data_IF_784899009687
#
_entry.id   IF_784899009687
#
_cell.length_a   1.000
_cell.length_b   1.000
_cell.length_c   1.000
_cell.angle_alpha   90.00
_cell.angle_beta   90.00
_cell.angle_gamma   90.00
#
_symmetry.space_group_name_H-M   'P 1'
#
loop_
_entity.id
_entity.type
_entity.pdbx_description
1 polymer ?
#
# COMPACT_ATOMS: atom_id res chain seq x y z
N UNK A 1 -2.19 -1.36 22.10
CA UNK A 1 -1.33 -1.91 21.25
C UNK A 1 -1.00 -0.14 20.18
N UNK A 2 -2.17 0.61 20.48
CA UNK A 2 -1.63 1.96 19.92
C UNK A 2 -0.90 2.41 20.74
N UNK A 3 -1.55 2.55 22.13
CA UNK A 3 -1.03 3.52 23.66
C UNK A 3 0.36 2.60 23.77
N UNK A 4 0.76 1.87 24.31
CA UNK A 4 1.92 0.80 24.51
C UNK A 4 2.76 1.18 23.84
N UNK A 5 2.30 1.10 22.11
CA UNK A 5 3.82 1.57 21.14
C UNK A 5 4.16 2.65 20.80
N UNK A 6 3.57 3.96 21.40
CA UNK A 6 4.06 5.32 21.38
C UNK A 6 4.15 5.14 23.21
N UNK A 7 3.48 4.58 24.24
CA UNK A 7 4.67 5.15 25.45
C UNK A 7 5.92 4.20 25.19
N UNK A 8 6.30 3.56 24.50
CA UNK A 8 7.66 2.94 24.49
C UNK A 8 8.16 3.68 24.07
N UNK A 9 7.85 4.63 22.97
CA UNK A 9 9.10 5.34 22.48
C UNK A 9 8.75 7.23 23.68
N UNK A 10 8.15 7.11 24.03
CA UNK A 10 8.30 8.14 25.14
C UNK A 10 6.91 9.35 24.78
N UNK A 11 6.25 8.67 23.98
CA UNK A 11 5.35 9.61 22.84
C UNK A 11 3.95 9.62 23.66
N UNK A 12 3.23 10.98 23.99
CA UNK A 12 1.82 10.91 24.77
C UNK A 12 0.84 10.98 23.43
N UNK A 13 -0.20 9.91 23.30
CA UNK A 13 -1.46 10.21 22.79
C UNK A 13 -2.34 10.23 23.25
N UNK A 14 -3.06 11.48 22.33
CA UNK A 14 -4.46 11.64 22.55
C UNK A 14 -5.80 11.27 21.53
N UNK A 15 -6.64 10.91 22.02
CA UNK A 15 -7.48 10.01 21.38
C UNK A 15 -8.98 11.51 21.64
N UNK A 16 -9.01 12.29 20.89
CA UNK A 16 -10.16 12.98 21.11
C UNK A 16 -11.64 12.53 19.81
N UNK A 17 -12.62 12.40 20.86
CA UNK A 17 -13.88 11.89 20.40
C UNK A 17 -14.60 13.34 20.26
N UNK A 18 -15.91 13.68 19.11
CA UNK A 18 -16.34 14.66 18.98
C UNK A 18 -17.50 14.19 17.68
N UNK A 19 -18.56 15.00 17.76
CA UNK A 19 -20.11 14.34 16.94
C UNK A 19 -20.06 15.12 15.73
N UNK A 20 -20.22 15.40 14.85
CA UNK A 20 -20.41 15.65 13.48
C UNK A 20 -21.54 15.28 12.88
N UNK A 21 -23.24 16.14 13.56
CA UNK A 21 -24.62 15.26 13.17
C UNK A 21 -24.65 14.11 13.81
N UNK A 22 -25.04 13.18 12.97
CA UNK A 22 -25.11 11.87 13.47
C UNK A 22 -23.82 10.86 13.97
N UNK A 23 -22.89 11.39 12.94
CA UNK A 23 -21.82 10.43 12.74
C UNK A 23 -20.88 10.97 14.23
N UNK A 24 -20.44 9.71 14.25
CA UNK A 24 -19.39 9.67 15.56
C UNK A 24 -17.94 9.69 15.01
N UNK A 25 -16.62 10.74 15.14
CA UNK A 25 -15.59 11.11 14.68
C UNK A 25 -14.48 10.89 15.70
N UNK A 26 -14.00 9.87 15.85
CA UNK A 26 -12.40 9.74 16.72
C UNK A 26 -11.20 10.93 16.03
N UNK A 27 -10.25 11.38 16.65
CA UNK A 27 -9.12 12.21 16.07
C UNK A 27 -7.82 11.21 16.84
N UNK A 28 -6.42 11.03 15.98
CA UNK A 28 -5.48 10.59 17.27
C UNK A 28 -4.73 11.39 16.94
N UNK A 29 -4.23 11.29 18.27
CA UNK A 29 -2.86 12.73 17.95
C UNK A 29 -1.68 12.24 18.67
N UNK A 30 -0.53 12.24 17.83
CA UNK A 30 0.75 11.88 18.95
C UNK A 30 1.91 13.34 19.28
N UNK A 31 1.95 13.26 20.87
CA UNK A 31 2.47 14.61 20.58
C UNK A 31 1.71 16.14 20.20
N UNK A 32 0.85 16.00 20.31
CA UNK A 32 0.54 17.34 20.21
C UNK A 32 -0.26 17.35 18.60
N UNK A 33 0.79 16.74 17.45
CA UNK A 33 0.47 16.13 16.39
C UNK A 33 -0.51 15.37 15.48
N UNK A 34 -1.44 15.90 14.55
CA UNK A 34 -2.46 15.35 14.29
C UNK A 34 -2.36 13.93 13.09
N UNK A 35 -2.35 12.43 13.77
CA UNK A 35 -1.93 11.50 13.01
C UNK A 35 -3.35 11.26 11.89
N UNK A 36 -4.44 10.71 12.72
CA UNK A 36 -5.47 10.15 11.65
C UNK A 36 -6.80 10.24 12.37
N UNK A 37 -8.07 9.95 11.45
CA UNK A 37 -8.90 9.78 12.41
C UNK A 37 -10.21 8.68 11.30
N UNK A 38 -11.15 8.80 11.94
CA UNK A 38 -11.74 7.58 11.81
C UNK A 38 -13.28 7.97 12.52
N UNK A 39 -14.45 7.65 11.54
CA UNK A 39 -16.06 7.81 11.71
C UNK A 39 -16.88 6.35 11.95
N UNK A 40 -17.65 6.86 12.79
CA UNK A 40 -18.93 5.18 12.45
C UNK A 40 -20.29 5.98 13.77
N UNK A 41 -21.62 5.20 13.12
CA UNK A 41 -22.45 5.65 13.86
C UNK A 41 -22.05 5.17 15.48
N UNK A 42 -21.25 3.92 15.88
CA UNK A 42 -20.78 4.06 17.30
C UNK A 42 -20.03 4.58 17.54
N UNK A 43 -19.47 4.92 18.85
CA UNK A 43 -18.64 6.09 19.19
C UNK A 43 -17.12 4.92 19.46
N UNK A 44 -17.22 3.40 20.24
CA UNK A 44 -16.22 2.57 20.49
C UNK A 44 -15.50 2.30 19.12
N UNK A 45 -16.61 2.07 17.62
CA UNK A 45 -15.98 1.73 17.02
C UNK A 45 -14.99 2.65 15.43
N UNK A 46 -15.81 4.10 15.80
CA UNK A 46 -14.53 5.26 15.45
C UNK A 46 -13.42 5.71 16.38
N UNK A 47 -13.72 5.23 17.25
CA UNK A 47 -11.98 5.35 18.10
C UNK A 47 -10.99 4.16 17.52
N UNK A 48 -11.93 2.78 17.44
CA UNK A 48 -10.90 1.69 17.27
C UNK A 48 -10.89 1.74 15.54
N UNK A 49 -11.59 2.19 14.29
CA UNK A 49 -10.86 3.28 13.06
C UNK A 49 -9.35 4.01 12.87
N UNK A 50 -10.09 5.63 13.88
CA UNK A 50 -9.16 6.38 14.83
C UNK A 50 -7.65 5.46 14.72
N UNK A 51 -8.10 4.38 15.56
CA UNK A 51 -6.44 3.96 16.23
C UNK A 51 -5.81 3.07 15.07
N UNK A 52 -6.76 2.16 14.59
CA UNK A 52 -6.13 1.55 13.82
C UNK A 52 -5.35 2.16 12.63
N UNK A 53 -6.09 3.58 12.17
CA UNK A 53 -5.61 4.33 10.91
C UNK A 53 -4.24 5.05 11.62
N UNK A 54 -4.14 5.63 13.00
CA UNK A 54 -3.08 5.95 13.68
C UNK A 54 -1.97 5.17 13.75
N UNK A 55 -2.30 3.28 13.88
CA UNK A 55 -0.74 2.76 13.85
C UNK A 55 -0.05 2.45 13.11
N UNK A 56 -1.33 2.55 11.80
CA UNK A 56 -0.85 2.23 9.93
C UNK A 56 0.29 3.74 9.80
N UNK A 57 0.06 4.55 10.45
CA UNK A 57 0.46 5.74 10.17
C UNK A 57 1.58 5.85 11.22
N UNK A 58 2.01 5.56 12.23
CA UNK A 58 2.76 5.50 12.89
C UNK A 58 4.36 4.32 12.94
N UNK A 59 3.56 3.23 11.98
CA UNK A 59 4.86 2.26 12.22
C UNK A 59 5.67 2.32 10.60
N UNK A 60 5.37 3.74 9.87
CA UNK A 60 5.97 3.98 8.28
C UNK A 60 6.24 5.96 8.64
N UNK A 61 7.24 6.09 9.19
CA UNK A 61 7.47 7.44 9.65
C UNK A 61 7.09 8.08 7.93
N UNK A 62 6.05 8.81 7.66
CA UNK A 62 5.82 9.64 6.61
C UNK A 62 7.24 10.34 5.95
N UNK A 63 7.11 9.73 4.82
CA UNK A 63 7.53 10.48 3.54
C UNK A 63 6.29 10.90 3.30
N UNK A 64 6.44 12.78 2.95
CA UNK A 64 5.64 13.21 2.15
C UNK A 64 5.12 12.79 0.55
N UNK A 65 5.28 11.19 0.47
CA UNK A 65 5.29 10.53 -0.65
C UNK A 65 3.23 10.28 -0.54
N UNK A 66 2.59 10.69 -1.26
CA UNK A 66 1.21 9.91 -1.21
C UNK A 66 0.90 8.23 -1.81
N UNK A 67 1.98 8.41 -2.76
CA UNK A 67 1.91 6.86 -3.94
C UNK A 67 2.22 5.92 -2.49
N UNK A 68 3.26 6.18 -1.51
CA UNK A 68 3.60 5.28 -0.84
C UNK A 68 2.15 5.00 0.28
N UNK A 69 1.67 5.77 0.65
CA UNK A 69 0.19 5.87 1.32
C UNK A 69 -0.92 4.94 0.43
N UNK A 70 -0.68 5.72 -1.19
CA UNK A 70 -1.66 3.87 -1.60
C UNK A 70 -1.17 3.16 -1.95
N UNK A 71 -0.09 3.05 -2.38
CA UNK A 71 0.57 1.63 -2.12
C UNK A 71 0.05 0.79 -0.91
N UNK A 72 0.19 1.82 0.41
CA UNK A 72 0.10 0.54 1.61
C UNK A 72 -1.38 0.19 1.74
N UNK A 73 -2.25 0.79 1.25
CA UNK A 73 -3.89 0.56 1.18
C UNK A 73 -3.63 -0.21 0.69
N UNK A 74 -2.99 -0.72 -0.73
CA UNK A 74 -3.37 -1.55 -1.06
C UNK A 74 -2.70 -3.15 -0.93
N UNK A 75 -1.62 -2.57 -0.27
CA UNK A 75 -0.48 -3.69 0.21
C UNK A 75 -1.26 -4.48 1.07
N UNK A 76 -1.74 -3.53 1.85
CA UNK A 76 -2.72 -4.69 3.21
C UNK A 76 -3.93 -5.37 2.47
N UNK A 77 -4.31 -5.40 1.52
CA UNK A 77 -4.98 -6.21 0.26
C UNK A 77 -4.71 -7.45 -0.01
N UNK A 78 -5.25 -8.50 -0.13
CA UNK A 78 -4.79 -9.94 -0.60
C UNK A 78 -5.10 -9.52 -2.10
N UNK A 79 -5.09 -8.76 -2.51
CA UNK A 79 -5.38 -8.78 -4.65
C UNK A 79 -4.73 -7.81 -4.95
N UNK A 80 -4.32 -8.07 -6.07
CA UNK A 80 -3.86 -6.78 -6.80
C UNK A 80 -3.93 -5.61 -6.92
N UNK A 81 -2.93 -4.95 -6.52
CA UNK A 81 -3.13 -3.55 -6.38
C UNK A 81 -3.63 -2.93 -7.67
N UNK A 82 -4.30 -2.13 -7.72
CA UNK A 82 -5.43 -1.82 -8.64
C UNK A 82 -4.26 -0.38 -9.26
N UNK A 83 -3.75 -0.38 -10.91
CA UNK A 83 -3.36 0.28 -11.49
C UNK A 83 -1.56 0.42 -10.75
N UNK A 84 -1.42 -0.72 -10.66
CA UNK A 84 -0.24 -1.03 -10.08
C UNK A 84 0.96 -1.10 -11.54
N UNK A 85 0.69 -1.29 -12.29
CA UNK A 85 1.93 -0.99 -13.63
C UNK A 85 1.81 0.58 -13.69
N UNK A 86 0.55 1.28 -13.94
CA UNK A 86 1.47 2.84 -13.85
C UNK A 86 2.32 3.24 -12.94
N UNK A 87 1.60 2.65 -11.15
CA UNK A 87 2.18 3.20 -9.60
C UNK A 87 4.04 2.69 -10.09
N UNK A 88 3.98 1.74 -10.59
CA UNK A 88 5.17 1.10 -10.92
C UNK A 88 6.24 2.28 -11.66
N UNK A 89 5.86 2.78 -12.94
CA UNK A 89 6.36 3.62 -13.86
C UNK A 89 6.76 4.78 -12.83
N UNK A 90 5.96 5.21 -12.03
CA UNK A 90 6.11 6.70 -11.31
C UNK A 90 6.94 6.14 -10.45
N UNK A 91 7.06 5.10 -9.74
CA UNK A 91 7.60 5.17 -8.59
C UNK A 91 9.45 5.13 -9.20
N UNK A 92 10.12 4.41 -10.14
CA UNK A 92 10.95 4.36 -10.94
C UNK A 92 11.24 5.59 -11.44
N UNK A 93 10.24 6.51 -12.03
CA UNK A 93 10.46 7.89 -12.36
C UNK A 93 11.33 8.57 -10.83
N UNK A 94 10.68 8.73 -10.04
CA UNK A 94 10.94 9.27 -8.98
C UNK A 94 12.44 8.73 -8.46
N UNK A 95 12.76 7.52 -8.22
CA UNK A 95 13.93 6.76 -8.41
C UNK A 95 14.91 7.40 -8.89
N UNK A 96 14.52 7.57 -10.04
CA UNK A 96 15.91 8.30 -11.24
C UNK A 96 16.19 6.47 -11.60
N UNK A 97 15.03 5.56 -12.11
CA UNK A 97 15.52 4.62 -12.34
C UNK A 97 15.35 3.79 -13.70
N UNK A 98 15.39 3.37 -14.20
CA UNK A 98 14.87 3.01 -15.86
C UNK A 98 13.58 2.41 -15.73
N UNK A 99 12.65 2.80 -17.11
CA UNK A 99 11.82 2.67 -16.86
C UNK A 99 11.07 0.90 -16.67
N UNK A 100 10.35 0.05 -16.52
CA UNK A 100 10.46 -1.10 -15.98
C UNK A 100 10.02 -2.01 -16.95
N UNK A 101 10.50 -3.38 -17.18
CA UNK A 101 10.32 -4.06 -18.42
C UNK A 101 9.42 -4.88 -18.46
N UNK A 102 8.70 -5.68 -19.07
CA UNK A 102 7.27 -6.44 -18.99
C UNK A 102 7.65 -7.27 -20.07
N UNK A 103 7.39 -8.69 -19.96
CA UNK A 103 7.56 -9.55 -20.83
C UNK A 103 6.82 -10.97 -20.38
N UNK A 104 6.27 -11.49 -21.60
CA UNK A 104 5.16 -12.50 -21.05
C UNK A 104 5.76 -13.95 -21.06
N UNK A 105 5.99 -14.61 -19.88
CA UNK A 105 6.99 -15.54 -19.72
C UNK A 105 6.07 -17.02 -20.01
N UNK A 106 4.72 -17.04 -20.10
CA UNK A 106 3.67 -18.05 -20.40
C UNK A 106 2.48 -17.77 -20.83
N UNK A 107 2.20 -18.33 -22.09
CA UNK A 107 0.66 -18.38 -22.96
C UNK A 107 0.28 -19.71 -22.97
N UNK A 108 -0.76 -19.86 -22.01
CA UNK A 108 -1.35 -21.23 -21.96
C UNK A 108 -3.07 -21.16 -22.50
N UNK A 109 -3.33 -22.62 -22.64
CA UNK A 109 -4.58 -22.95 -22.61
C UNK A 109 -5.35 -22.60 -24.18
N UNK A 110 -6.33 -22.84 -24.02
CA UNK A 110 -7.39 -23.31 -25.46
C UNK A 110 -7.68 -21.21 -25.84
N UNK A 111 -8.09 -20.91 -26.91
CA UNK A 111 -8.35 -19.45 -27.52
C UNK A 111 -9.30 -18.84 -26.71
N UNK A 112 -10.17 -19.48 -25.74
CA UNK A 112 -11.57 -19.37 -25.07
C UNK A 112 -10.85 -19.07 -23.39
N UNK A 113 -9.72 -19.90 -23.18
CA UNK A 113 -9.52 -19.92 -22.14
C UNK A 113 -7.91 -19.56 -21.81
N UNK A 114 -7.29 -18.82 -22.41
CA UNK A 114 -6.48 -18.05 -22.43
C UNK A 114 -5.63 -17.81 -21.30
N UNK A 115 -4.86 -18.20 -20.69
CA UNK A 115 -4.18 -17.78 -19.35
C UNK A 115 -2.74 -17.38 -20.03
N UNK A 116 -2.29 -15.96 -18.92
CA UNK A 116 -0.81 -15.28 -19.00
C UNK A 116 0.03 -15.17 -18.07
N UNK A 117 0.92 -15.20 -18.24
CA UNK A 117 1.91 -15.29 -17.09
C UNK A 117 3.19 -13.82 -16.67
N UNK A 118 3.37 -12.94 -16.61
CA UNK A 118 4.35 -11.72 -17.11
C UNK A 118 4.84 -11.32 -16.05
N UNK A 119 6.43 -11.53 -16.54
CA UNK A 119 7.57 -10.64 -15.57
C UNK A 119 7.56 -9.41 -15.52
N UNK A 120 7.81 -8.56 -15.18
CA UNK A 120 8.48 -7.42 -14.17
C UNK A 120 10.16 -6.79 -13.89
N UNK A 121 10.86 -6.40 -14.66
CA UNK A 121 11.96 -5.87 -14.51
C UNK A 121 12.59 -4.91 -14.73
N UNK A 122 13.63 -4.40 -13.26
CA UNK A 122 13.65 -3.20 -13.15
C UNK A 122 15.08 -3.29 -12.86
N UNK A 123 15.83 -2.16 -13.51
CA UNK A 123 17.19 -2.32 -13.30
C UNK A 123 17.30 -0.91 -12.08
N UNK A 124 18.20 -1.50 -11.03
CA UNK A 124 18.31 -0.41 -9.91
C UNK A 124 19.88 0.45 -9.80
N UNK A 125 20.27 0.98 -8.89
CA UNK A 125 21.36 1.45 -8.84
C UNK A 125 22.37 0.46 -8.35
N UNK A 126 21.77 -0.67 -7.82
CA UNK A 126 22.59 -1.64 -6.74
C UNK A 126 22.52 -2.93 -8.10
N UNK A 127 21.51 -3.20 -8.08
CA UNK A 127 20.62 -4.78 -8.67
C UNK A 127 19.88 -4.50 -10.12
N UNK A 128 19.89 -5.92 -10.20
CA UNK A 128 18.15 -5.93 -11.41
C UNK A 128 17.50 -6.78 -10.67
N UNK A 129 16.38 -6.08 -10.14
CA UNK A 129 14.81 -6.63 -9.88
C UNK A 129 14.25 -7.48 -10.47
N UNK A 130 13.93 -9.17 -10.36
CA UNK A 130 12.80 -9.75 -11.30
C UNK A 130 12.27 -10.04 -10.65
N UNK A 131 10.52 -9.81 -10.88
CA UNK A 131 9.42 -10.49 -10.17
C UNK A 131 8.34 -11.34 -11.59
N UNK A 132 7.93 -12.47 -11.29
CA UNK A 132 7.02 -12.72 -11.97
C UNK A 132 5.44 -12.86 -11.39
N UNK A 133 4.29 -12.43 -11.82
CA UNK A 133 3.43 -12.35 -11.44
C UNK A 133 2.48 -13.15 -11.73
N UNK A 134 1.28 -13.20 -11.03
CA UNK A 134 0.62 -14.36 -11.11
C UNK A 134 -0.43 -14.56 -12.66
N UNK A 135 -1.10 -16.27 -12.63
CA UNK A 135 -1.23 -16.51 -13.72
C UNK A 135 -3.10 -15.45 -13.95
N UNK A 136 -3.07 -14.87 -15.22
CA UNK A 136 -4.04 -13.73 -15.86
C UNK A 136 -5.01 -14.71 -16.68
N UNK A 137 -6.37 -14.29 -17.11
CA UNK A 137 -6.75 -14.12 -18.08
C UNK A 137 -6.54 -13.46 -19.50
N UNK A 138 -6.15 -11.57 -19.23
CA UNK A 138 -5.36 -11.08 -19.99
C UNK A 138 -4.67 -10.06 -19.59
N UNK A 139 -3.64 -10.05 -20.76
CA UNK A 139 -2.25 -9.70 -20.56
C UNK A 139 -1.91 -8.60 -19.59
N UNK A 140 -3.00 -7.80 -19.84
CA UNK A 140 -3.00 -6.17 -18.86
C UNK A 140 -2.79 -6.65 -17.61
N UNK A 141 -3.92 -7.50 -17.02
CA UNK A 141 -3.93 -7.74 -15.84
C UNK A 141 -2.64 -8.87 -15.43
N UNK A 142 -2.12 -9.39 -16.25
CA UNK A 142 -0.71 -10.25 -15.86
C UNK A 142 0.15 -9.46 -15.76
N UNK A 143 0.27 -8.41 -16.47
CA UNK A 143 1.29 -7.35 -16.17
C UNK A 143 1.27 -6.29 -14.88
N UNK A 144 -0.16 -5.87 -14.95
CA UNK A 144 -0.66 -5.21 -13.08
C UNK A 144 -0.38 -5.99 -11.94
N UNK A 145 -0.63 -7.66 -12.63
CA UNK A 145 -0.19 -8.48 -11.18
C UNK A 145 0.99 -8.40 -10.99
N UNK A 146 2.56 -8.54 -12.32
CA UNK A 146 3.89 -8.47 -12.16
C UNK A 146 4.32 -7.22 -11.00
N UNK A 147 3.67 -6.29 -11.90
CA UNK A 147 3.71 -4.52 -10.87
C UNK A 147 3.78 -4.39 -9.48
N UNK A 148 2.24 -5.09 -9.40
CA UNK A 148 1.87 -5.56 -7.84
C UNK A 148 2.68 -5.71 -6.85
N UNK A 149 3.36 -7.45 -7.65
CA UNK A 149 4.15 -8.03 -6.85
C UNK A 149 6.02 -7.27 -6.75
N UNK A 150 6.12 -6.45 -7.65
CA UNK A 150 7.46 -5.84 -7.67
C UNK A 150 7.33 -4.76 -6.54
N UNK A 151 6.14 -4.12 -6.46
CA UNK A 151 5.57 -2.66 -5.80
C UNK A 151 5.81 -3.72 -3.98
N UNK A 152 5.21 -4.34 -3.49
CA UNK A 152 5.48 -5.07 -2.59
C UNK A 152 6.92 -5.16 -2.64
N UNK A 153 7.95 -5.93 -2.82
CA UNK A 153 8.76 -6.44 -2.75
C UNK A 153 9.79 -5.01 -2.16
N UNK A 154 9.51 -4.04 -3.25
CA UNK A 154 10.35 -2.78 -2.73
C UNK A 154 10.15 -2.49 -1.59
N UNK A 155 8.51 -2.23 -1.14
CA UNK A 155 7.95 -1.92 -0.44
C UNK A 155 8.97 -2.68 1.31
N UNK A 156 8.98 -4.43 1.21
CA UNK A 156 9.47 -5.06 2.26
C UNK A 156 11.14 -5.36 2.49
N UNK A 157 11.48 -4.76 1.30
CA UNK A 157 13.28 -4.84 1.68
C UNK A 157 14.09 -3.70 1.63
N UNK A 158 13.11 -2.69 2.89
CA UNK A 158 13.51 -1.67 4.17
C UNK A 158 13.69 -2.18 5.19
#
# INVERSE_FOLDING_TARGET
MLFELCQKDGKQVDIRHWRKGEKNIASVYVDGTFIASGCSEQKENAKLHAAKAALKKLSYPTTNDKMALDLYVDLNGTNDIEGAKQKLHEFCDKKKWPKPSYKIESEAGPSHEKRFVCSVQIETTEEVLFVKGDEKWRIKDAENSAASMMLRGLHESK
#
